data_IF_993056824641
#
_entry.id   IF_993056824641
#
_cell.length_a   1.000
_cell.length_b   1.000
_cell.length_c   1.000
_cell.angle_alpha   90.00
_cell.angle_beta   90.00
_cell.angle_gamma   90.00
#
_symmetry.space_group_name_H-M   'P 1'
#
loop_
_entity.id
_entity.type
_entity.pdbx_description
1 polymer ?
#
# COMPACT_ATOMS: atom_id res chain seq x y z
N UNK A 1 3.79 42.90 -23.15
CA UNK A 1 5.00 42.98 -22.91
C UNK A 1 5.31 42.05 -24.29
N UNK A 2 7.10 42.54 -24.42
CA UNK A 2 7.15 41.89 -26.01
C UNK A 2 7.33 40.65 -25.99
N UNK A 3 7.38 39.94 -27.03
CA UNK A 3 7.59 38.80 -27.39
C UNK A 3 9.10 38.77 -27.43
N UNK A 4 10.06 37.39 -26.50
CA UNK A 4 11.05 37.14 -26.63
C UNK A 4 11.53 37.32 -28.35
N UNK A 5 13.19 37.21 -28.05
CA UNK A 5 13.46 37.12 -29.63
C UNK A 5 13.82 35.75 -29.80
N UNK A 6 14.05 34.62 -28.59
CA UNK A 6 14.42 33.64 -28.26
C UNK A 6 13.96 33.17 -27.35
N UNK A 7 13.69 31.17 -27.80
CA UNK A 7 12.51 30.74 -26.50
C UNK A 7 13.75 30.58 -25.07
N UNK A 8 12.95 30.70 -24.16
CA UNK A 8 13.57 30.23 -22.48
C UNK A 8 14.26 28.99 -22.56
N UNK A 9 15.25 28.88 -21.69
CA UNK A 9 15.98 27.52 -21.13
C UNK A 9 14.76 26.26 -21.15
N UNK A 10 14.51 24.88 -21.00
CA UNK A 10 13.53 23.99 -20.89
C UNK A 10 14.50 23.13 -19.83
N UNK A 11 13.30 23.32 -18.66
CA UNK A 11 13.85 22.53 -17.35
C UNK A 11 13.48 21.12 -17.68
N UNK A 12 14.41 20.32 -17.37
CA UNK A 12 14.39 18.83 -17.80
C UNK A 12 14.70 17.88 -16.59
N UNK A 13 13.82 17.84 -15.47
CA UNK A 13 13.82 17.12 -14.58
C UNK A 13 13.70 15.64 -14.96
N UNK A 14 15.08 14.96 -14.59
CA UNK A 14 15.19 13.63 -14.72
C UNK A 14 15.45 13.14 -13.48
N UNK A 15 15.26 11.30 -13.29
CA UNK A 15 15.68 10.79 -12.14
C UNK A 15 14.73 9.28 -11.78
N UNK A 16 15.46 8.58 -11.28
CA UNK A 16 14.75 7.21 -10.86
C UNK A 16 13.22 7.64 -10.56
N UNK A 17 12.28 6.49 -10.62
CA UNK A 17 10.69 6.42 -10.20
C UNK A 17 10.65 6.59 -8.96
N UNK A 18 9.56 7.23 -8.13
CA UNK A 18 9.32 7.75 -6.84
C UNK A 18 10.36 8.92 -6.19
N UNK A 19 11.66 9.52 -6.71
CA UNK A 19 12.28 10.81 -6.25
C UNK A 19 12.05 12.09 -6.03
N UNK A 20 10.03 11.83 -6.22
CA UNK A 20 9.53 13.35 -5.65
C UNK A 20 9.64 14.28 -7.52
N UNK A 21 9.70 14.19 -8.24
CA UNK A 21 10.05 14.82 -9.67
C UNK A 21 8.77 15.62 -10.04
N UNK A 22 7.91 14.90 -9.80
CA UNK A 22 6.68 15.49 -9.87
C UNK A 22 5.99 16.30 -8.67
N UNK A 23 6.40 16.07 -7.85
CA UNK A 23 6.27 17.18 -6.55
C UNK A 23 7.32 17.81 -6.85
N UNK A 24 8.30 18.26 -7.47
CA UNK A 24 8.93 19.52 -7.13
C UNK A 24 8.96 20.32 -8.23
N UNK A 25 8.34 19.24 -9.26
CA UNK A 25 8.04 20.55 -10.80
C UNK A 25 6.60 20.68 -10.80
N UNK A 26 5.68 20.57 -9.80
CA UNK A 26 4.43 21.18 -9.28
C UNK A 26 5.01 22.54 -9.00
N UNK A 27 5.71 22.06 -7.75
CA UNK A 27 6.08 23.27 -6.90
C UNK A 27 6.68 24.69 -8.11
N UNK A 28 7.79 23.82 -8.91
CA UNK A 28 7.64 25.08 -9.94
C UNK A 28 6.72 25.73 -10.69
N UNK A 29 6.06 24.65 -11.06
CA UNK A 29 4.71 25.59 -11.90
C UNK A 29 3.77 26.30 -11.18
N UNK A 30 3.40 25.95 -9.82
CA UNK A 30 2.78 27.05 -9.19
C UNK A 30 3.86 28.17 -8.80
N UNK A 31 5.05 28.48 -9.18
CA UNK A 31 5.84 29.64 -8.72
C UNK A 31 5.40 30.70 -10.00
N UNK A 32 4.94 30.75 -10.95
CA UNK A 32 4.92 31.56 -12.07
C UNK A 32 3.85 31.61 -12.66
N UNK A 33 3.11 31.50 -13.07
CA UNK A 33 2.11 31.89 -14.60
C UNK A 33 2.89 31.20 -16.10
N UNK A 34 4.41 31.72 -15.87
CA UNK A 34 5.24 32.05 -17.25
C UNK A 34 5.60 30.59 -16.81
N UNK A 35 5.46 29.47 -15.95
CA UNK A 35 5.74 28.33 -15.81
C UNK A 35 4.87 27.51 -16.30
N UNK A 36 5.20 26.72 -17.33
CA UNK A 36 4.29 25.26 -17.91
C UNK A 36 4.72 23.51 -17.35
N UNK A 37 4.22 22.87 -16.43
CA UNK A 37 4.60 22.06 -16.47
C UNK A 37 4.28 20.45 -17.60
N UNK A 38 4.71 19.80 -18.18
CA UNK A 38 4.52 18.95 -19.22
C UNK A 38 5.18 17.54 -18.52
N UNK A 39 4.79 16.88 -17.58
CA UNK A 39 4.87 16.09 -17.42
C UNK A 39 4.47 14.58 -18.07
N UNK A 40 5.57 13.57 -17.53
CA UNK A 40 5.49 12.28 -19.03
C UNK A 40 4.25 11.95 -19.01
N UNK A 41 2.48 11.87 -18.09
CA UNK A 41 1.66 11.24 -18.98
C UNK A 41 1.21 12.13 -20.04
N UNK A 42 1.55 13.23 -19.86
CA UNK A 42 1.08 14.01 -21.61
C UNK A 42 1.45 13.79 -22.72
N UNK A 43 2.88 12.92 -22.11
CA UNK A 43 3.84 12.64 -23.46
C UNK A 43 3.66 11.19 -23.98
N UNK A 44 3.06 10.34 -22.63
CA UNK A 44 2.90 8.81 -23.03
C UNK A 44 1.61 8.56 -23.66
N UNK A 45 0.66 9.53 -22.84
CA UNK A 45 -0.58 8.82 -22.88
C UNK A 45 -1.35 8.76 -24.37
N UNK A 46 -0.93 9.98 -25.21
CA UNK A 46 -1.18 9.98 -26.93
C UNK A 46 -0.55 9.07 -27.27
N UNK A 47 0.49 8.50 -27.09
CA UNK A 47 1.28 7.22 -27.82
C UNK A 47 0.19 5.87 -27.44
N UNK A 48 0.00 6.13 -25.82
CA UNK A 48 -0.82 4.29 -25.36
C UNK A 48 -2.45 5.13 -26.03
N UNK A 49 -3.03 5.57 -25.91
CA UNK A 49 -4.20 5.73 -26.78
C UNK A 49 -4.12 5.10 -28.13
N UNK A 50 -3.08 5.21 -28.57
CA UNK A 50 -3.02 4.23 -30.17
C UNK A 50 -2.46 3.34 -30.24
N UNK A 51 -1.31 2.49 -29.29
CA UNK A 51 -0.24 1.46 -28.99
C UNK A 51 -0.42 1.03 -27.65
N UNK A 52 -0.40 0.32 -27.36
CA UNK A 52 -0.26 -0.48 -25.61
C UNK A 52 1.45 -0.87 -25.70
N UNK A 53 1.38 -0.53 -24.48
CA UNK A 53 3.42 -0.15 -24.13
C UNK A 53 4.12 -1.12 -24.62
N UNK A 54 3.61 -2.59 -24.14
CA UNK A 54 4.03 -3.56 -25.10
C UNK A 54 4.01 -4.00 -26.37
N UNK A 55 3.15 -3.22 -27.15
CA UNK A 55 3.71 -3.76 -28.84
C UNK A 55 4.52 -2.78 -29.39
N UNK A 56 5.00 -3.65 -30.57
CA UNK A 56 5.60 -3.42 -31.19
C UNK A 56 5.58 -1.69 -31.90
N UNK A 57 6.96 -0.63 -32.35
CA UNK A 57 6.03 0.76 -32.76
C UNK A 57 5.68 1.62 -31.53
N UNK A 58 5.26 1.11 -30.42
CA UNK A 58 4.74 2.22 -29.05
C UNK A 58 5.87 2.89 -28.88
N UNK A 59 7.33 2.66 -28.69
CA UNK A 59 8.59 3.67 -28.01
C UNK A 59 8.96 4.47 -29.61
N UNK A 60 8.54 3.94 -30.48
CA UNK A 60 8.92 5.17 -32.24
C UNK A 60 7.51 5.99 -32.31
N UNK A 61 6.11 5.80 -31.84
CA UNK A 61 5.27 7.11 -32.16
C UNK A 61 5.70 7.79 -30.54
N UNK A 62 5.64 7.04 -29.50
CA UNK A 62 5.93 7.81 -28.42
C UNK A 62 7.49 9.09 -28.28
N UNK A 63 7.99 8.20 -29.09
CA UNK A 63 9.42 9.20 -29.90
C UNK A 63 9.33 10.67 -30.78
N UNK A 64 8.24 10.35 -32.05
CA UNK A 64 7.65 11.45 -33.10
C UNK A 64 6.84 12.09 -31.82
N UNK A 65 5.69 11.78 -31.35
CA UNK A 65 4.78 12.76 -30.65
C UNK A 65 5.83 13.89 -29.92
N UNK A 66 6.68 13.52 -28.71
CA UNK A 66 7.64 14.02 -27.90
C UNK A 66 8.22 14.83 -29.03
N UNK A 67 9.11 14.84 -30.25
CA UNK A 67 9.66 15.08 -31.05
C UNK A 67 8.59 16.53 -31.13
N UNK A 68 7.34 16.23 -32.50
CA UNK A 68 6.94 17.18 -32.46
C UNK A 68 6.36 18.35 -31.66
N UNK A 69 6.35 18.09 -29.84
CA UNK A 69 6.12 19.39 -29.35
C UNK A 69 7.19 20.19 -29.23
N UNK A 70 8.35 18.95 -28.94
CA UNK A 70 9.45 19.94 -28.23
C UNK A 70 10.07 20.96 -30.05
N UNK A 71 9.76 20.48 -30.94
CA UNK A 71 10.04 21.23 -32.32
C UNK A 71 9.25 22.52 -32.16
N UNK A 72 7.53 22.33 -31.73
CA UNK A 72 7.03 23.60 -31.24
C UNK A 72 7.25 24.11 -30.23
N UNK A 73 7.83 23.62 -29.25
CA UNK A 73 8.56 24.99 -28.32
C UNK A 73 9.65 25.78 -28.56
N UNK A 74 10.55 25.28 -29.57
CA UNK A 74 11.74 26.01 -30.36
C UNK A 74 11.03 26.84 -31.45
N UNK A 75 10.00 26.49 -32.26
CA UNK A 75 9.90 27.40 -33.30
C UNK A 75 8.64 28.56 -33.17
N UNK A 76 7.72 28.35 -32.13
CA UNK A 76 6.68 29.28 -32.53
C UNK A 76 7.07 30.17 -30.82
N UNK A 77 7.02 31.55 -31.93
CA UNK A 77 7.00 32.66 -30.72
C UNK A 77 6.13 32.83 -29.95
N UNK A 78 4.90 32.36 -29.53
CA UNK A 78 4.00 32.47 -28.49
C UNK A 78 4.62 31.34 -27.34
N UNK A 79 5.46 30.52 -27.28
CA UNK A 79 6.27 29.68 -26.61
C UNK A 79 6.97 30.68 -25.57
N UNK A 80 7.74 31.29 -26.33
CA UNK A 80 9.11 32.29 -25.98
C UNK A 80 9.05 32.62 -24.27
N UNK A 81 8.40 33.13 -24.15
CA UNK A 81 8.10 33.68 -22.93
C UNK A 81 7.49 32.77 -21.67
N UNK A 82 7.72 31.36 -22.18
CA UNK A 82 7.04 30.77 -21.15
C UNK A 82 8.59 29.45 -20.81
N UNK A 83 8.46 29.09 -19.29
CA UNK A 83 9.54 28.12 -18.81
C UNK A 83 8.84 26.91 -18.83
N UNK A 84 9.32 25.83 -19.83
CA UNK A 84 8.84 24.51 -19.66
C UNK A 84 9.04 23.61 -18.79
N UNK A 85 8.51 23.00 -18.06
CA UNK A 85 9.47 21.91 -17.40
C UNK A 85 9.09 20.85 -17.47
N UNK A 86 9.64 20.17 -18.07
CA UNK A 86 9.96 18.36 -17.83
C UNK A 86 10.04 17.30 -16.92
N UNK A 87 9.03 16.23 -16.73
CA UNK A 87 9.41 15.19 -15.75
C UNK A 87 9.84 14.22 -16.93
N UNK A 88 10.47 13.41 -16.52
CA UNK A 88 11.01 11.87 -17.05
C UNK A 88 11.49 11.15 -16.03
N UNK A 89 11.45 9.58 -16.17
CA UNK A 89 11.90 8.65 -15.74
C UNK A 89 13.65 8.00 -16.12
N UNK A 90 14.46 7.95 -15.39
CA UNK A 90 15.36 7.28 -15.21
C UNK A 90 15.30 5.68 -15.50
N UNK A 91 15.64 5.10 -16.60
CA UNK A 91 15.69 3.70 -16.39
C UNK A 91 16.84 2.96 -17.04
N UNK A 92 17.05 1.91 -16.44
CA UNK A 92 18.06 0.80 -16.63
C UNK A 92 18.36 0.29 -17.78
N UNK A 93 17.01 0.56 -18.83
CA UNK A 93 17.18 -0.47 -19.67
C UNK A 93 17.27 0.13 -20.80
N UNK A 94 17.68 -0.82 -21.37
CA UNK A 94 18.44 0.14 -22.96
C UNK A 94 16.78 0.33 -23.62
N UNK A 95 16.30 0.65 -24.16
CA UNK A 95 15.03 0.63 -24.84
C UNK A 95 14.79 2.17 -24.16
N UNK A 96 14.91 2.80 -23.07
CA UNK A 96 14.40 3.72 -22.26
C UNK A 96 15.86 4.53 -22.43
N UNK A 97 17.26 4.43 -22.15
CA UNK A 97 18.23 5.11 -22.66
C UNK A 97 18.56 5.59 -23.86
N UNK A 98 17.69 5.00 -25.09
CA UNK A 98 17.77 5.58 -26.07
C UNK A 98 16.94 6.74 -26.52
N UNK A 99 15.54 6.47 -25.60
CA UNK A 99 14.93 7.80 -26.21
C UNK A 99 15.36 9.26 -25.77
N UNK A 100 16.23 9.44 -24.26
CA UNK A 100 17.18 9.96 -23.69
C UNK A 100 18.12 10.67 -24.25
N UNK A 101 18.73 9.66 -25.22
CA UNK A 101 20.06 10.69 -26.00
C UNK A 101 20.67 10.92 -27.54
N UNK A 102 19.77 11.43 -28.24
CA UNK A 102 19.67 11.72 -29.06
C UNK A 102 19.03 13.31 -29.20
N UNK A 103 18.82 13.86 -28.72
CA UNK A 103 18.65 15.79 -28.87
C UNK A 103 19.46 16.41 -29.27
N UNK A 104 20.65 15.95 -30.05
CA UNK A 104 21.97 16.63 -30.53
C UNK A 104 22.18 15.63 -32.38
N UNK A 105 21.61 16.73 -33.24
CA UNK A 105 22.04 16.18 -34.56
C UNK A 105 20.96 15.72 -35.48
N UNK A 106 20.72 15.95 -36.94
CA UNK A 106 19.67 15.64 -37.79
C UNK A 106 19.83 14.74 -38.81
N UNK A 107 18.59 14.58 -39.39
CA UNK A 107 17.85 14.23 -40.32
C UNK A 107 17.75 12.57 -40.60
N UNK A 108 16.84 11.83 -41.52
CA UNK A 108 16.56 10.96 -42.16
C UNK A 108 14.87 10.46 -42.48
N UNK A 109 14.43 10.91 -43.70
CA UNK A 109 13.51 10.66 -44.34
C UNK A 109 12.51 9.10 -44.33
N UNK A 110 11.26 9.39 -45.08
CA UNK A 110 9.95 8.52 -44.48
C UNK A 110 9.98 7.43 -45.30
N UNK A 111 9.07 6.11 -45.04
CA UNK A 111 8.14 5.29 -45.61
C UNK A 111 6.60 4.70 -45.01
N UNK A 112 6.25 4.69 -45.75
CA UNK A 112 4.69 4.36 -46.00
C UNK A 112 4.79 2.89 -45.75
N UNK A 113 3.43 2.08 -45.67
CA UNK A 113 2.07 2.28 -46.08
C UNK A 113 1.42 0.84 -44.82
N UNK A 114 -0.27 1.26 -44.72
CA UNK A 114 -1.22 0.76 -43.81
C UNK A 114 -1.81 -0.63 -44.14
N UNK A 115 -2.26 -1.54 -43.47
CA UNK A 115 -3.43 -2.04 -43.45
C UNK A 115 -4.30 -2.52 -42.58
N UNK A 116 -5.20 -2.22 -42.09
CA UNK A 116 -6.80 -2.24 -42.09
C UNK A 116 -7.33 -3.18 -40.94
N UNK A 117 -8.53 -2.69 -40.66
CA UNK A 117 -9.09 -3.03 -39.89
C UNK A 117 -10.28 -3.98 -40.29
N UNK A 118 -10.46 -5.08 -38.82
CA UNK A 118 -11.83 -5.48 -38.89
C UNK A 118 -12.68 -5.25 -37.47
N UNK A 119 -13.60 -5.27 -37.16
CA UNK A 119 -14.51 -4.82 -36.07
C UNK A 119 -15.42 -6.26 -35.28
N UNK A 120 -15.49 -5.86 -34.04
CA UNK A 120 -16.90 -6.81 -33.92
C UNK A 120 -17.22 -6.66 -32.38
N UNK A 121 -18.39 -5.92 -32.22
CA UNK A 121 -18.71 -5.28 -31.24
C UNK A 121 -19.80 -5.98 -29.95
N UNK A 122 -19.56 -6.69 -29.04
CA UNK A 122 -20.89 -7.00 -28.45
C UNK A 122 -20.74 -6.55 -26.74
N UNK A 123 -21.54 -5.82 -26.24
CA UNK A 123 -21.53 -4.78 -25.28
C UNK A 123 -22.29 -5.52 -24.04
N UNK A 124 -21.64 -6.10 -22.82
CA UNK A 124 -22.61 -6.19 -21.40
C UNK A 124 -22.51 -5.83 -20.38
N UNK A 125 -22.12 -3.83 -20.89
CA UNK A 125 -21.52 -3.18 -19.59
C UNK A 125 -22.50 -3.07 -18.79
N UNK A 126 -23.70 -2.47 -18.82
CA UNK A 126 -24.73 -1.55 -18.31
C UNK A 126 -25.20 -2.57 -16.92
N UNK A 127 -25.38 -3.55 -16.90
CA UNK A 127 -25.61 -4.69 -15.88
C UNK A 127 -24.65 -4.68 -14.59
N UNK A 128 -23.48 -5.07 -15.38
CA UNK A 128 -22.27 -5.26 -14.16
C UNK A 128 -22.06 -3.92 -13.55
N UNK A 129 -21.85 -2.82 -14.60
CA UNK A 129 -21.78 -1.47 -13.23
C UNK A 129 -22.67 -1.16 -12.19
N UNK A 130 -24.44 -1.56 -12.52
CA UNK A 130 -25.06 -1.19 -11.30
C UNK A 130 -24.84 -2.52 -10.41
N UNK A 131 -24.44 -3.61 -10.72
CA UNK A 131 -24.32 -4.27 -9.60
C UNK A 131 -22.96 -4.09 -8.85
N UNK A 132 -21.66 -3.71 -9.44
CA UNK A 132 -20.76 -3.64 -8.89
C UNK A 132 -20.79 -1.85 -7.52
N UNK A 133 -21.45 -1.16 -8.23
CA UNK A 133 -21.47 -0.33 -7.39
C UNK A 133 -22.45 -0.61 -6.12
N UNK A 134 -23.54 -0.97 -5.83
CA UNK A 134 -23.91 -2.00 -4.87
C UNK A 134 -23.59 -2.73 -4.38
N UNK A 135 -22.37 -3.84 -4.87
CA UNK A 135 -21.48 -4.47 -4.12
C UNK A 135 -20.32 -3.32 -3.08
N UNK A 136 -19.93 -2.58 -4.03
CA UNK A 136 -18.67 -1.59 -3.45
C UNK A 136 -19.72 -0.75 -2.16
N UNK A 137 -21.27 -0.79 -2.49
CA UNK A 137 -21.67 0.38 -1.25
C UNK A 137 -21.87 -0.20 0.29
N UNK A 138 -22.54 -2.14 0.14
CA UNK A 138 -21.82 -3.02 1.17
C UNK A 138 -20.55 -3.36 2.14
N UNK A 139 -20.38 -2.92 0.82
CA UNK A 139 -18.63 -3.66 1.69
C UNK A 139 -18.35 -1.93 2.68
N UNK A 140 -18.44 -1.04 2.17
CA UNK A 140 -18.08 0.01 2.76
C UNK A 140 -19.21 0.15 4.18
N UNK A 141 -20.25 0.26 3.80
CA UNK A 141 -21.58 -0.02 4.80
C UNK A 141 -20.67 -1.00 6.00
N UNK A 142 -20.59 -1.88 6.13
CA UNK A 142 -20.03 -3.25 6.66
C UNK A 142 -18.86 -2.88 7.48
N UNK A 143 -17.93 -1.94 6.42
CA UNK A 143 -16.70 -1.18 7.45
C UNK A 143 -17.29 -0.35 8.15
N UNK A 144 -17.63 0.29 7.61
CA UNK A 144 -18.42 1.34 8.69
C UNK A 144 -19.35 0.81 10.38
N UNK A 145 -19.82 -0.19 10.13
CA UNK A 145 -20.62 -0.65 11.00
C UNK A 145 -19.73 -1.29 12.05
N UNK A 146 -18.30 -2.34 11.59
CA UNK A 146 -17.81 -2.96 12.18
C UNK A 146 -16.69 -1.73 13.33
N UNK A 147 -16.17 -0.87 12.47
CA UNK A 147 -15.56 0.56 13.14
C UNK A 147 -15.99 0.86 14.21
N UNK A 148 -17.19 1.74 13.92
CA UNK A 148 -17.93 2.33 14.62
C UNK A 148 -18.67 1.58 16.48
N UNK A 149 -18.49 0.27 16.21
CA UNK A 149 -18.86 -0.49 16.80
C UNK A 149 -17.56 -1.06 18.12
N UNK A 150 -16.30 -1.30 17.38
CA UNK A 150 -15.68 -1.44 17.99
C UNK A 150 -14.60 -0.66 18.79
N UNK A 151 -14.94 0.79 18.11
CA UNK A 151 -14.70 2.15 18.91
C UNK A 151 -15.64 2.40 19.98
N UNK A 152 -16.50 2.22 19.46
CA UNK A 152 -17.71 2.19 20.73
C UNK A 152 -17.47 1.22 22.41
N UNK A 153 -17.06 0.07 21.77
CA UNK A 153 -16.70 -1.04 22.60
C UNK A 153 -15.52 -1.15 23.14
N UNK A 154 -14.90 -0.61 22.88
CA UNK A 154 -12.92 -0.71 23.04
C UNK A 154 -12.05 0.39 23.45
N UNK A 155 -12.98 1.53 23.03
CA UNK A 155 -12.37 3.08 23.11
C UNK A 155 -12.97 3.96 24.19
N UNK A 156 -12.74 3.91 25.61
CA UNK A 156 -12.78 4.59 26.89
C UNK A 156 -12.36 5.97 26.58
N UNK A 157 -13.42 6.95 26.90
CA UNK A 157 -12.51 8.37 27.69
C UNK A 157 -11.61 8.76 28.35
N UNK A 158 -10.94 7.10 29.56
CA UNK A 158 -9.94 7.88 30.16
C UNK A 158 -8.84 7.73 28.88
N UNK A 159 -8.81 6.56 27.78
CA UNK A 159 -7.83 6.06 26.97
C UNK A 159 -6.68 7.55 27.01
N UNK A 160 -5.61 7.05 26.61
CA UNK A 160 -4.75 8.09 26.72
C UNK A 160 -3.82 8.16 25.66
N UNK A 161 -3.22 7.09 24.98
CA UNK A 161 -2.57 6.80 24.19
C UNK A 161 -3.16 6.15 23.09
N UNK A 162 -3.33 5.71 21.65
CA UNK A 162 -4.66 5.14 20.89
C UNK A 162 -4.04 4.54 19.53
N UNK A 163 -3.55 3.45 19.13
CA UNK A 163 -3.11 3.17 17.85
C UNK A 163 -4.27 2.60 16.58
N UNK A 164 -3.47 3.80 15.86
CA UNK A 164 -4.36 3.60 14.44
C UNK A 164 -3.73 2.65 13.34
N UNK A 165 -3.89 1.91 12.86
CA UNK A 165 -3.64 0.88 11.96
C UNK A 165 -4.57 1.79 10.36
N UNK A 166 -3.53 0.91 9.08
CA UNK A 166 -3.49 1.54 8.02
C UNK A 166 -5.03 0.66 7.15
N UNK A 167 -4.97 1.11 5.86
CA UNK A 167 -5.93 0.25 5.16
C UNK A 167 -7.61 0.99 4.89
N UNK A 168 -8.03 0.49 4.27
CA UNK A 168 -9.78 1.42 3.67
C UNK A 168 -10.19 1.38 4.90
N UNK A 169 -10.57 0.21 5.79
CA UNK A 169 -11.32 0.10 6.76
C UNK A 169 -11.01 0.89 7.91
N UNK A 170 -9.59 1.08 8.37
CA UNK A 170 -9.16 2.31 9.32
C UNK A 170 -10.26 3.53 9.08
N UNK A 171 -10.55 4.06 8.01
CA UNK A 171 -11.01 5.21 7.40
C UNK A 171 -12.53 5.27 8.65
N UNK A 172 -13.10 4.41 8.52
CA UNK A 172 -13.92 4.72 9.78
C UNK A 172 -13.57 4.55 10.86
N UNK A 173 -12.77 3.80 11.45
CA UNK A 173 -12.11 3.89 13.07
C UNK A 173 -12.02 5.54 13.20
N UNK A 174 -11.00 6.45 12.45
CA UNK A 174 -10.74 7.46 12.63
C UNK A 174 -12.39 8.76 12.25
N UNK A 175 -13.11 8.03 11.80
CA UNK A 175 -14.34 8.97 11.78
C UNK A 175 -15.33 8.40 12.80
N UNK A 176 -15.51 7.17 13.03
CA UNK A 176 -16.08 7.20 14.78
C UNK A 176 -15.71 7.74 15.96
N UNK A 177 -14.06 7.52 15.93
CA UNK A 177 -13.46 9.01 17.18
C UNK A 177 -14.21 10.19 16.79
N UNK A 178 -13.70 10.96 15.71
CA UNK A 178 -13.99 12.09 15.32
C UNK A 178 -15.01 12.60 15.41
N UNK A 179 -16.24 11.27 16.02
CA UNK A 179 -17.89 11.80 16.03
C UNK A 179 -18.22 11.58 17.22
N UNK A 180 -17.00 11.09 17.60
CA UNK A 180 -17.39 11.70 19.26
C UNK A 180 -16.97 13.06 19.90
N UNK A 181 -16.10 13.78 19.03
CA UNK A 181 -16.35 15.32 19.12
C UNK A 181 -14.79 15.47 20.50
N UNK A 182 -14.58 16.35 20.44
CA UNK A 182 -13.24 16.97 20.69
C UNK A 182 -13.52 16.34 22.39
N UNK A 183 -14.44 17.17 22.85
CA UNK A 183 -14.36 16.44 24.61
C UNK A 183 -13.84 14.94 24.81
N UNK A 184 -14.29 14.47 24.47
CA UNK A 184 -14.18 12.84 24.14
C UNK A 184 -12.43 12.37 23.83
N UNK A 185 -11.95 13.45 22.62
CA UNK A 185 -10.30 12.47 22.36
C UNK A 185 -9.32 13.90 22.66
N UNK A 186 -9.94 15.26 22.93
CA UNK A 186 -8.53 15.75 23.06
C UNK A 186 -7.43 15.40 24.27
N UNK A 187 -7.74 14.64 25.05
CA UNK A 187 -6.75 14.36 25.63
C UNK A 187 -5.71 13.01 25.26
N UNK A 188 -6.39 11.99 24.35
CA UNK A 188 -5.46 11.56 23.11
C UNK A 188 -4.74 11.41 22.39
N UNK A 189 -4.09 10.89 22.53
CA UNK A 189 -2.42 10.99 21.60
C UNK A 189 -2.81 10.03 20.49
N UNK A 190 -2.74 10.11 19.47
CA UNK A 190 -2.78 8.75 18.10
C UNK A 190 -1.67 8.40 17.71
N UNK A 191 -1.28 7.10 17.75
CA UNK A 191 0.21 6.57 17.16
C UNK A 191 -0.25 6.35 15.71
N UNK A 192 0.01 6.25 14.38
CA UNK A 192 0.05 6.20 12.96
C UNK A 192 0.46 4.39 12.62
N UNK A 193 -0.13 3.53 12.00
CA UNK A 193 0.90 2.29 11.41
C UNK A 193 1.72 2.98 9.93
N UNK A 194 1.62 3.75 9.26
CA UNK A 194 2.53 4.43 8.27
C UNK A 194 1.75 5.76 7.50
N UNK A 195 2.30 5.95 6.32
CA UNK A 195 1.53 6.84 5.99
C UNK A 195 0.29 7.43 5.80
N UNK A 196 -0.22 6.49 4.93
CA UNK A 196 -1.68 6.89 5.37
C UNK A 196 -2.21 7.13 6.57
N UNK A 197 -2.26 6.47 7.29
CA UNK A 197 -2.51 6.44 8.70
C UNK A 197 -2.32 8.23 9.81
N UNK A 198 -1.26 8.36 9.47
CA UNK A 198 -0.53 9.36 9.24
C UNK A 198 -1.84 11.04 8.93
N UNK A 199 -2.08 10.62 7.59
CA UNK A 199 -3.08 11.40 6.88
C UNK A 199 -4.14 11.20 7.49
N UNK A 200 -4.58 10.60 7.83
CA UNK A 200 -6.19 10.42 8.57
C UNK A 200 -6.45 10.76 9.52
N UNK A 201 -5.11 10.80 10.43
CA UNK A 201 -5.03 11.54 12.15
C UNK A 201 -4.92 12.75 11.69
N UNK A 202 -4.25 13.36 11.08
CA UNK A 202 -3.70 14.71 10.44
C UNK A 202 -4.82 15.75 10.26
N UNK A 203 -6.04 15.16 9.37
CA UNK A 203 -6.72 15.27 8.73
C UNK A 203 -8.42 15.14 9.30
N UNK A 204 -8.20 14.53 10.69
CA UNK A 204 -9.04 14.65 11.55
C UNK A 204 -8.85 15.63 12.73
N UNK A 205 -8.00 16.31 12.64
CA UNK A 205 -7.52 17.28 13.79
C UNK A 205 -7.55 16.89 14.74
N UNK A 206 -6.25 15.27 14.75
CA UNK A 206 -6.34 14.19 15.87
C UNK A 206 -5.08 14.83 16.18
N UNK A 207 -4.54 14.53 18.02
CA UNK A 207 -3.16 14.62 18.20
C UNK A 207 -2.03 13.19 17.57
N UNK A 208 -1.38 13.75 16.54
CA UNK A 208 -0.40 12.74 16.41
C UNK A 208 0.69 12.63 17.17
N UNK A 209 1.08 11.42 17.00
CA UNK A 209 2.35 10.97 17.47
C UNK A 209 3.44 10.14 17.15
N UNK A 210 4.68 10.02 16.54
CA UNK A 210 5.19 8.51 16.42
C UNK A 210 5.16 7.64 17.34
N UNK A 211 5.46 6.70 16.86
CA UNK A 211 6.26 5.62 17.80
C UNK A 211 6.95 5.33 18.64
N UNK A 212 7.99 5.84 18.09
CA UNK A 212 9.37 6.24 18.44
C UNK A 212 10.00 7.11 19.64
N UNK A 213 8.18 8.55 19.61
CA UNK A 213 8.20 9.72 20.52
C UNK A 213 7.24 9.12 21.83
N UNK A 214 7.20 8.05 21.75
CA UNK A 214 6.49 7.59 22.70
C UNK A 214 6.93 8.42 24.14
N UNK A 215 5.77 8.58 24.85
CA UNK A 215 6.71 9.01 27.13
C UNK A 215 7.09 8.24 27.14
N UNK A 216 7.86 8.16 28.16
CA UNK A 216 8.08 7.21 29.22
C UNK A 216 7.44 7.82 30.47
N UNK A 217 6.67 5.89 31.50
CA UNK A 217 6.17 6.53 32.59
C UNK A 217 7.24 6.52 33.34
N UNK A 218 6.47 6.47 34.50
CA UNK A 218 7.43 6.24 36.28
C UNK A 218 8.47 5.54 36.09
N UNK A 219 8.87 4.28 35.53
CA UNK A 219 9.44 3.37 35.58
C UNK A 219 10.52 3.28 34.83
N UNK A 220 10.61 4.31 33.52
CA UNK A 220 11.40 4.64 33.23
C UNK A 220 11.10 3.85 31.71
N UNK A 221 10.01 3.41 31.64
CA UNK A 221 9.96 2.26 30.26
C UNK A 221 9.08 3.10 29.16
N UNK A 222 9.02 2.92 27.92
CA UNK A 222 7.66 3.49 26.90
C UNK A 222 6.42 3.03 27.33
N UNK A 223 5.80 3.63 28.04
CA UNK A 223 4.57 3.78 27.89
C UNK A 223 3.61 2.88 27.26
N UNK A 224 2.56 1.88 27.85
CA UNK A 224 1.72 0.84 26.84
C UNK A 224 0.58 1.61 25.84
N UNK A 225 0.53 1.88 24.47
CA UNK A 225 -1.01 2.70 24.24
C UNK A 225 -2.20 1.33 24.85
N UNK A 226 -2.97 2.18 25.22
CA UNK A 226 -4.67 1.26 25.70
C UNK A 226 -5.54 0.85 25.25
N UNK A 227 -5.20 0.87 23.75
CA UNK A 227 -5.62 0.16 22.53
C UNK A 227 -5.14 0.11 21.03
N UNK A 228 -4.91 -0.44 19.90
CA UNK A 228 -4.59 -0.22 18.84
C UNK A 228 -6.23 -0.69 17.76
N UNK A 229 -6.42 0.14 16.97
CA UNK A 229 -7.44 -0.32 15.71
C UNK A 229 -6.86 -0.63 14.45
N UNK A 230 -6.95 -2.07 13.80
CA UNK A 230 -6.71 -1.80 12.55
C UNK A 230 -7.13 -2.74 12.04
N UNK A 231 -6.88 -2.92 10.68
CA UNK A 231 -7.38 -4.02 9.55
C UNK A 231 -6.87 -5.16 9.46
N UNK A 232 -7.58 -6.32 8.58
CA UNK A 232 -6.75 -7.29 8.54
C UNK A 232 -6.84 -7.43 6.90
N UNK A 233 -6.12 -8.16 6.06
CA UNK A 233 -6.51 -9.20 4.75
C UNK A 233 -7.24 -10.27 5.02
N UNK A 234 -6.69 -11.02 5.90
CA UNK A 234 -7.70 -12.12 6.40
C UNK A 234 -7.39 -12.64 8.03
N UNK A 235 -8.45 -13.22 8.55
CA UNK A 235 -8.73 -13.38 10.28
C UNK A 235 -9.34 -15.11 10.39
N UNK A 236 -8.54 -15.97 10.98
CA UNK A 236 -8.95 -17.37 11.34
C UNK A 236 -9.64 -17.06 12.45
N UNK A 237 -10.45 -18.62 13.19
CA UNK A 237 -10.71 -18.81 14.00
C UNK A 237 -10.69 -19.01 15.39
N UNK A 238 -9.04 -18.75 15.28
CA UNK A 238 -8.15 -18.52 16.42
C UNK A 238 -7.47 -16.99 16.58
N UNK A 239 -8.44 -16.28 15.78
CA UNK A 239 -7.82 -14.63 15.64
C UNK A 239 -6.40 -14.81 15.00
N UNK A 240 -6.13 -15.51 14.80
CA UNK A 240 -4.75 -15.32 13.61
C UNK A 240 -5.18 -14.43 12.54
N UNK A 241 -4.06 -13.10 12.22
CA UNK A 241 -4.31 -12.61 11.10
C UNK A 241 -3.40 -12.70 10.14
N UNK A 242 -3.51 -12.96 8.61
CA UNK A 242 -2.84 -11.88 7.47
C UNK A 242 -3.32 -10.38 7.65
N UNK A 243 -2.19 -9.92 7.61
CA UNK A 243 -2.03 -8.32 7.11
C UNK A 243 -0.71 -8.35 6.44
N UNK A 244 -0.85 -6.72 6.14
CA UNK A 244 0.49 -6.00 5.05
C UNK A 244 0.35 -6.09 3.59
N UNK A 245 -1.10 -6.52 3.24
CA UNK A 245 -1.54 -6.04 1.76
C UNK A 245 -1.39 -4.62 1.44
N UNK A 246 -1.79 -3.75 2.43
CA UNK A 246 -0.72 -2.41 2.15
C UNK A 246 0.54 -1.96 2.29
N UNK A 247 1.37 -2.55 2.11
CA UNK A 247 2.67 -2.53 2.72
C UNK A 247 3.32 -2.02 3.78
N UNK A 248 2.19 -2.19 5.10
CA UNK A 248 2.86 -1.28 6.03
C UNK A 248 2.47 -2.42 7.09
N UNK A 249 2.92 -3.51 7.04
CA UNK A 249 3.10 -4.50 7.89
C UNK A 249 4.13 -4.53 9.31
N UNK A 250 5.09 -3.95 9.25
CA UNK A 250 6.09 -4.16 9.98
C UNK A 250 5.20 -2.80 11.40
N UNK A 251 5.27 -1.89 10.49
CA UNK A 251 4.92 -0.64 11.84
C UNK A 251 3.13 -0.66 12.07
N UNK A 252 2.49 -1.76 11.44
CA UNK A 252 1.34 -1.92 12.27
C UNK A 252 1.07 -3.20 13.33
N UNK A 253 2.62 -3.77 12.90
CA UNK A 253 2.78 -4.71 14.85
C UNK A 253 3.30 -4.23 15.29
N UNK A 254 4.52 -3.22 15.48
CA UNK A 254 5.43 -2.64 15.83
C UNK A 254 3.74 -1.81 16.76
N UNK A 255 3.18 -1.41 16.37
CA UNK A 255 1.96 -0.42 17.10
C UNK A 255 0.96 -1.53 18.02
N UNK A 256 0.57 -2.43 17.03
CA UNK A 256 -0.34 -3.43 17.64
C UNK A 256 0.41 -4.23 19.11
N UNK A 257 2.04 -4.62 19.23
CA UNK A 257 2.11 -5.25 20.46
C UNK A 257 2.85 -4.07 21.11
N UNK A 258 2.77 -3.06 20.86
CA UNK A 258 2.68 -1.65 21.97
C UNK A 258 1.47 -1.55 22.60
N UNK A 259 0.53 -1.93 22.09
CA UNK A 259 -0.61 -1.63 22.70
C UNK A 259 -1.25 -2.78 24.05
N UNK A 260 -2.12 -2.63 24.60
CA UNK A 260 -2.56 -3.00 26.34
C UNK A 260 -3.95 -4.20 25.20
N UNK A 261 -4.52 -3.79 23.91
CA UNK A 261 -5.37 -4.13 23.20
C UNK A 261 -5.38 -4.14 21.69
N UNK A 262 -5.16 -5.00 21.01
CA UNK A 262 -5.30 -4.70 19.70
C UNK A 262 -6.76 -5.28 18.88
N UNK A 263 -7.04 -4.69 18.41
CA UNK A 263 -8.47 -4.74 17.70
C UNK A 263 -8.73 -4.90 16.31
N UNK A 264 -9.31 -5.85 15.90
CA UNK A 264 -9.22 -5.91 14.72
C UNK A 264 -10.71 -5.00 13.74
N UNK A 265 -10.49 -4.23 12.75
CA UNK A 265 -12.12 -4.08 11.93
C UNK A 265 -11.63 -4.42 10.22
N UNK A 266 -12.42 -5.18 10.12
CA UNK A 266 -13.00 -5.58 8.97
C UNK A 266 -13.86 -5.97 8.44
N UNK A 267 -14.61 -6.08 7.15
CA UNK A 267 -15.51 -6.37 6.36
C UNK A 267 -15.59 -8.04 6.67
N UNK A 268 -16.94 -8.99 6.29
CA UNK A 268 -17.25 -9.59 6.74
C UNK A 268 -16.78 -11.05 5.13
N UNK A 269 -15.92 -10.06 4.26
CA UNK A 269 -14.90 -11.53 3.78
C UNK A 269 -13.35 -11.77 4.03
N UNK A 270 -13.51 -10.61 5.23
CA UNK A 270 -11.89 -11.22 6.03
C UNK A 270 -12.07 -12.22 7.18
N UNK A 271 -13.37 -12.66 6.96
CA UNK A 271 -13.60 -13.59 8.21
C UNK A 271 -13.50 -15.03 7.84
N UNK A 272 -12.29 -15.97 7.75
CA UNK A 272 -12.24 -17.30 7.14
C UNK A 272 -12.05 -18.20 8.46
N UNK A 273 -11.92 -19.79 8.38
CA UNK A 273 -12.16 -20.66 9.17
C UNK A 273 -10.57 -21.28 9.24
N UNK A 274 -9.45 -20.46 8.30
CA UNK A 274 -8.35 -20.99 8.26
C UNK A 274 -7.45 -20.03 7.26
N UNK A 275 -6.10 -19.20 7.75
CA UNK A 275 -5.66 -18.73 6.88
C UNK A 275 -5.38 -18.86 5.75
N UNK A 276 -4.99 -18.20 4.54
CA UNK A 276 -4.45 -18.48 3.15
C UNK A 276 -6.09 -19.32 2.75
N UNK A 277 -6.98 -19.14 2.81
CA UNK A 277 -8.71 -19.49 2.00
C UNK A 277 -9.00 -18.71 1.24
N UNK A 278 -8.99 -17.23 1.43
CA UNK A 278 -9.55 -15.84 0.83
C UNK A 278 -8.27 -14.87 0.15
N UNK A 279 -7.54 -14.84 1.27
CA UNK A 279 -6.26 -13.94 1.10
C UNK A 279 -5.41 -14.85 0.50
N UNK A 280 -4.65 -15.07 -0.28
CA UNK A 280 -4.01 -15.91 -1.54
C UNK A 280 -2.28 -16.10 -1.43
N UNK A 281 -2.19 -15.21 0.07
CA UNK A 281 0.11 -14.91 -0.31
C UNK A 281 0.20 -14.31 0.99
N UNK A 282 1.29 -14.64 1.80
CA UNK A 282 1.52 -13.83 3.59
C UNK A 282 2.52 -12.86 2.60
N UNK A 283 1.89 -11.80 2.84
CA UNK A 283 2.96 -10.70 2.66
C UNK A 283 4.66 -10.20 3.57
N UNK A 284 5.61 -10.38 3.16
CA UNK A 284 6.83 -10.51 3.89
C UNK A 284 7.54 -8.97 2.98
N UNK A 285 8.13 -8.46 4.55
CA UNK A 285 8.57 -7.34 4.16
C UNK A 285 10.76 -8.09 3.96
N UNK A 286 11.22 -7.08 3.74
CA UNK A 286 12.18 -7.91 2.99
C UNK A 286 13.38 -6.72 2.67
N UNK A 287 14.86 -6.78 3.22
CA UNK A 287 15.66 -6.28 2.96
C UNK A 287 15.72 -6.04 1.25
N UNK A 288 16.05 -5.24 0.69
CA UNK A 288 15.92 -5.18 -1.07
C UNK A 288 17.11 -6.14 -1.90
N UNK A 289 18.45 -6.14 -1.13
CA UNK A 289 19.62 -7.15 -1.34
C UNK A 289 19.41 -8.70 -1.00
N UNK A 290 18.47 -8.77 -0.41
CA UNK A 290 18.14 -10.06 0.26
C UNK A 290 17.13 -10.92 -0.40
N UNK A 291 16.31 -10.54 -1.19
CA UNK A 291 15.26 -10.95 -1.37
C UNK A 291 15.14 -11.91 -2.74
N UNK A 292 16.38 -12.21 -3.49
CA UNK A 292 16.84 -13.34 -4.06
C UNK A 292 16.95 -14.50 -3.31
N UNK A 293 17.81 -14.40 -2.41
CA UNK A 293 17.96 -15.56 -1.13
C UNK A 293 16.72 -16.14 -0.15
N UNK A 294 15.84 -14.91 -0.09
CA UNK A 294 14.50 -15.22 0.49
C UNK A 294 13.61 -16.30 -0.09
N UNK A 295 13.36 -15.39 -2.03
CA UNK A 295 12.57 -16.00 -2.35
C UNK A 295 13.02 -18.12 -2.44
N UNK A 296 14.13 -18.20 -2.82
CA UNK A 296 14.60 -19.24 -2.75
C UNK A 296 14.07 -20.24 -1.29
N UNK A 297 14.34 -19.40 -0.49
CA UNK A 297 14.25 -20.69 0.95
C UNK A 297 12.79 -20.31 1.14
N UNK A 298 11.71 -19.64 0.55
CA UNK A 298 10.22 -19.41 0.95
C UNK A 298 10.12 -20.77 -0.07
N UNK A 299 10.57 -20.95 -1.23
CA UNK A 299 10.40 -22.24 -1.77
C UNK A 299 10.81 -23.62 -1.53
N UNK A 300 11.91 -23.26 -0.59
CA UNK A 300 12.32 -24.48 0.44
C UNK A 300 11.28 -24.94 1.39
N UNK A 301 10.93 -23.79 1.91
CA UNK A 301 9.86 -24.19 2.77
C UNK A 301 8.42 -24.49 2.31
N UNK A 302 8.10 -24.56 1.08
CA UNK A 302 6.98 -24.50 0.30
C UNK A 302 5.84 -23.62 -0.50
N UNK A 303 6.22 -22.73 -0.35
CA UNK A 303 5.60 -21.42 -1.17
C UNK A 303 5.81 -21.48 -2.23
N UNK A 304 4.45 -21.52 -2.76
CA UNK A 304 3.58 -21.83 -4.16
C UNK A 304 3.73 -20.37 -4.51
N UNK A 305 5.26 -20.20 -5.91
CA UNK A 305 5.65 -19.39 -6.59
C UNK A 305 6.23 -17.66 -5.84
N UNK A 306 6.54 -17.61 -4.59
CA UNK A 306 6.98 -16.49 -4.13
C UNK A 306 7.36 -15.12 -5.27
N UNK A 307 6.76 -14.19 -5.13
CA UNK A 307 7.35 -13.04 -5.92
C UNK A 307 7.09 -12.00 -5.19
N UNK A 308 8.48 -11.24 -5.00
CA UNK A 308 8.06 -9.87 -5.01
C UNK A 308 7.10 -9.00 -5.56
N UNK A 309 6.76 -7.97 -4.48
CA UNK A 309 5.20 -7.47 -4.42
C UNK A 309 5.75 -6.47 -5.78
N UNK A 310 5.04 -6.19 -7.00
CA UNK A 310 5.48 -5.20 -8.21
C UNK A 310 4.99 -4.02 -7.51
N UNK A 311 5.36 -2.49 -7.88
CA UNK A 311 4.69 -1.40 -7.14
C UNK A 311 3.25 -1.30 -8.12
N UNK A 312 2.52 -0.17 -7.55
CA UNK A 312 1.04 -0.02 -8.01
C UNK A 312 1.79 0.90 -9.27
N UNK A 313 -0.04 0.56 -10.24
CA UNK A 313 0.26 0.64 -11.42
C UNK A 313 0.96 2.16 -11.99
N UNK A 314 0.86 3.31 -11.07
CA UNK A 314 1.73 4.32 -11.27
C UNK A 314 3.01 4.52 -11.06
N UNK A 315 3.92 3.22 -10.50
CA UNK A 315 5.11 3.12 -10.00
C UNK A 315 6.02 1.77 -11.04
N UNK A 316 6.55 2.00 -11.63
CA UNK A 316 7.75 0.54 -11.82
C UNK A 316 8.86 0.69 -10.95
N UNK A 317 8.64 -0.96 -11.21
CA UNK A 317 9.56 -1.54 -9.70
C UNK A 317 9.16 -2.10 -9.19
N UNK A 318 9.47 -2.20 -7.83
CA UNK A 318 8.96 -3.04 -7.33
C UNK A 318 8.10 -2.10 -6.22
N UNK A 319 7.48 -2.85 -4.94
CA UNK A 319 6.81 -2.03 -4.10
C UNK A 319 7.80 -1.87 -2.69
N UNK A 320 8.15 -0.72 -2.33
CA UNK A 320 8.36 0.13 -1.33
C UNK A 320 7.98 0.72 0.02
N UNK A 321 8.06 -0.18 0.99
CA UNK A 321 7.78 -0.34 2.09
C UNK A 321 7.49 1.38 2.68
N UNK A 322 7.03 2.23 3.63
CA UNK A 322 7.55 3.02 4.73
C UNK A 322 8.62 3.18 4.95
N UNK A 323 9.29 1.78 5.39
CA UNK A 323 10.70 1.43 5.93
C UNK A 323 11.84 1.29 5.05
N UNK A 324 11.48 1.97 3.30
CA UNK A 324 12.53 1.54 2.76
C UNK A 324 12.53 0.17 2.15
N UNK A 325 12.21 -1.04 2.76
CA UNK A 325 12.07 -2.33 2.16
C UNK A 325 11.65 -2.59 1.19
N UNK A 326 11.43 -3.42 1.11
CA UNK A 326 10.89 -4.58 -0.33
C UNK A 326 9.44 -5.44 -0.10
N UNK A 327 8.14 -6.19 -0.27
CA UNK A 327 7.52 -6.97 0.19
C UNK A 327 7.86 -8.22 -0.67
N UNK A 328 7.60 -9.03 -0.39
CA UNK A 328 7.58 -10.49 -1.03
C UNK A 328 6.14 -11.00 -1.05
N UNK A 329 5.24 -11.73 -1.69
CA UNK A 329 4.21 -12.06 -1.46
C UNK A 329 4.58 -13.74 -1.52
N UNK A 330 4.21 -14.27 -0.40
CA UNK A 330 4.45 -15.78 -0.56
C UNK A 330 2.89 -16.63 -0.06
N UNK A 331 2.54 -17.08 -1.10
CA UNK A 331 1.74 -18.10 -1.79
C UNK A 331 2.05 -19.34 -0.92
N UNK A 332 1.07 -19.88 0.24
CA UNK A 332 1.53 -21.50 0.55
C UNK A 332 -0.09 -22.30 0.31
N UNK A 333 0.08 -23.25 0.73
CA UNK A 333 -1.30 -24.02 1.05
C UNK A 333 -2.08 -23.23 2.36
N UNK A 334 -3.45 -23.94 2.87
CA UNK A 334 -3.65 -23.40 3.38
C UNK A 334 -3.26 -23.51 4.61
N UNK A 335 -3.30 -22.70 5.62
CA UNK A 335 -2.74 -23.00 7.25
C UNK A 335 -3.28 -23.65 8.41
N UNK A 336 -2.89 -24.55 9.11
CA UNK A 336 -3.54 -25.11 9.96
C UNK A 336 -3.36 -24.55 11.03
N UNK A 337 -4.33 -24.93 12.21
CA UNK A 337 -4.44 -24.38 13.74
C UNK A 337 -3.86 -25.22 14.61
N UNK A 338 -4.01 -25.27 15.25
CA UNK A 338 -3.07 -26.16 16.59
C UNK A 338 -3.93 -27.05 16.39
N UNK A 339 -5.29 -27.10 16.39
CA UNK A 339 -6.13 -28.03 16.54
C UNK A 339 -6.06 -29.05 15.37
N UNK A 340 -5.19 -28.57 14.31
CA UNK A 340 -5.59 -29.85 13.29
C UNK A 340 -4.67 -30.55 12.99
N UNK A 341 -3.20 -30.52 14.32
CA UNK A 341 -2.22 -31.09 13.97
C UNK A 341 -1.90 -31.70 15.39
N UNK A 342 -1.55 -33.06 15.23
CA UNK A 342 -0.26 -33.73 16.41
C UNK A 342 0.21 -32.21 17.14
N UNK A 343 0.14 -32.20 18.88
CA UNK A 343 0.91 -31.62 19.60
C UNK A 343 2.49 -31.75 19.56
N UNK A 344 2.92 -30.50 19.08
CA UNK A 344 3.82 -30.52 18.84
C UNK A 344 4.66 -30.72 16.96
N UNK A 345 3.60 -30.87 16.44
CA UNK A 345 3.95 -30.81 15.29
C UNK A 345 3.76 -29.54 14.64
N UNK A 346 4.95 -29.51 13.85
CA UNK A 346 4.73 -28.26 12.70
C UNK A 346 3.94 -28.08 11.54
N UNK A 347 3.80 -29.54 11.02
CA UNK A 347 3.24 -29.70 9.57
C UNK A 347 1.90 -30.39 9.62
N UNK A 348 1.07 -30.89 8.97
CA UNK A 348 0.46 -32.23 9.00
C UNK A 348 1.27 -33.51 7.72
N UNK A 349 0.67 -34.67 7.95
CA UNK A 349 1.09 -35.72 6.65
C UNK A 349 1.23 -35.19 5.13
N UNK A 350 0.20 -34.24 4.41
CA UNK A 350 0.34 -33.57 3.31
C UNK A 350 0.87 -32.77 3.58
N UNK A 351 2.09 -32.27 4.62
CA UNK A 351 3.01 -31.12 4.77
C UNK A 351 2.79 -29.59 4.78
N UNK A 352 1.16 -29.36 4.91
CA UNK A 352 0.64 -28.14 5.33
C UNK A 352 0.89 -27.78 6.73
N UNK A 353 1.40 -26.46 6.70
CA UNK A 353 1.71 -25.44 8.20
C UNK A 353 0.88 -25.06 8.92
N UNK A 354 0.73 -25.62 10.25
CA UNK A 354 0.99 -24.77 11.47
C UNK A 354 1.15 -23.39 11.54
N UNK A 355 0.47 -22.27 11.85
CA UNK A 355 0.18 -21.15 11.52
C UNK A 355 1.62 -20.42 12.44
N UNK A 356 1.77 -21.05 13.80
CA UNK A 356 2.72 -20.36 14.66
C UNK A 356 4.20 -21.35 14.05
N UNK A 357 4.17 -22.14 13.84
CA UNK A 357 5.25 -23.32 13.37
C UNK A 357 5.80 -22.30 11.92
N UNK A 358 5.03 -22.14 10.95
CA UNK A 358 5.41 -21.17 9.67
C UNK A 358 5.98 -20.31 10.21
N UNK A 359 5.16 -19.23 10.85
CA UNK A 359 5.75 -17.94 11.15
C UNK A 359 7.43 -17.79 11.80
N UNK A 360 7.51 -18.99 12.86
CA UNK A 360 9.13 -18.95 13.71
C UNK A 360 10.11 -19.60 12.51
N UNK A 361 9.67 -20.06 11.64
CA UNK A 361 10.78 -20.73 10.37
C UNK A 361 11.05 -19.20 9.70
N UNK A 362 10.16 -18.80 9.06
CA UNK A 362 10.01 -17.40 8.62
C UNK A 362 10.64 -16.58 9.19
N UNK A 363 10.49 -16.12 10.46
CA UNK A 363 11.38 -15.19 11.10
C UNK A 363 13.33 -15.46 11.24
N UNK A 364 13.20 -16.89 11.33
CA UNK A 364 14.56 -17.37 11.21
C UNK A 364 15.49 -17.15 9.56
N UNK A 365 14.66 -16.75 8.94
CA UNK A 365 15.58 -16.15 7.61
C UNK A 365 16.10 -15.10 7.83
N UNK A 366 17.35 -14.99 7.59
CA UNK A 366 18.51 -13.36 7.28
C UNK A 366 17.95 -12.69 6.24
N UNK A 367 17.38 -11.43 6.38
CA UNK A 367 17.01 -10.71 5.28
C UNK A 367 15.59 -10.76 5.46
N UNK A 368 14.46 -11.45 6.06
CA UNK A 368 13.17 -11.26 6.64
C UNK A 368 13.60 -10.41 7.23
N UNK A 369 12.66 -8.90 7.20
CA UNK A 369 12.29 -7.93 8.27
C UNK A 369 11.09 -8.75 9.14
N UNK A 370 9.89 -8.67 8.52
CA UNK A 370 9.31 -8.87 9.40
C UNK A 370 8.19 -9.99 8.20
N UNK A 371 7.21 -10.36 9.14
CA UNK A 371 6.03 -11.19 8.33
C UNK A 371 4.45 -10.88 8.51
N UNK A 372 3.64 -10.75 7.53
CA UNK A 372 2.57 -10.34 7.78
C UNK A 372 1.50 -11.03 8.44
N UNK A 373 1.64 -12.31 9.12
CA UNK A 373 1.33 -13.03 9.90
C UNK A 373 1.27 -12.62 11.51
N UNK A 374 0.10 -12.43 11.70
CA UNK A 374 0.20 -11.70 13.38
C UNK A 374 -0.27 -13.17 14.09
N UNK A 375 0.26 -13.39 15.01
CA UNK A 375 0.07 -14.72 16.05
C UNK A 375 0.16 -14.73 17.07
N UNK A 376 0.10 -16.09 18.31
CA UNK A 376 0.53 -16.16 19.18
C UNK A 376 -0.04 -15.65 20.39
N UNK A 377 0.19 -15.13 21.63
CA UNK A 377 -0.27 -14.17 22.54
C UNK A 377 -1.55 -12.73 22.14
N UNK A 378 -2.72 -12.57 22.77
CA UNK A 378 -3.16 -11.29 22.35
C UNK A 378 -2.47 -10.46 23.88
N UNK A 379 -2.97 -9.22 23.57
CA UNK A 379 -2.49 -8.15 24.63
C UNK A 379 -2.56 -8.50 26.10
N UNK A 380 -3.74 -9.03 26.32
CA UNK A 380 -4.32 -9.67 27.74
C UNK A 380 -3.44 -10.65 28.74
N UNK A 381 -2.99 -12.04 27.39
CA UNK A 381 -2.65 -13.23 27.68
C UNK A 381 -0.97 -12.59 28.02
N UNK A 382 -0.47 -11.61 27.07
CA UNK A 382 0.67 -11.02 26.96
C UNK A 382 1.12 -10.49 28.70
N UNK A 383 -0.15 -9.73 29.04
CA UNK A 383 0.38 -9.39 30.16
C UNK A 383 0.30 -9.81 31.58
N UNK A 384 -0.63 -10.78 31.70
CA UNK A 384 -0.58 -12.43 32.59
C UNK A 384 0.56 -13.25 32.66
N UNK A 385 0.79 -13.40 31.70
CA UNK A 385 2.02 -13.86 31.19
C UNK A 385 3.44 -13.48 31.86
N UNK A 386 3.44 -11.81 31.49
CA UNK A 386 4.92 -11.06 31.34
C UNK A 386 5.19 -10.88 30.75
N UNK A 387 4.36 -10.91 29.75
CA UNK A 387 5.18 -10.74 28.64
C UNK A 387 5.05 -10.08 27.32
N UNK A 388 4.58 -8.69 27.81
CA UNK A 388 3.97 -7.07 27.67
C UNK A 388 5.22 -6.92 26.66
N UNK A 389 4.32 -6.63 25.24
CA UNK A 389 5.15 -6.18 23.74
C UNK A 389 5.35 -7.53 23.20
N UNK A 390 4.72 -8.08 23.09
CA UNK A 390 5.26 -9.89 22.48
C UNK A 390 3.96 -10.21 22.01
N UNK A 391 2.76 -9.42 22.33
CA UNK A 391 1.45 -9.70 21.69
C UNK A 391 1.21 -9.55 20.43
N UNK A 392 0.67 -10.08 19.65
CA UNK A 392 0.77 -9.69 17.90
C UNK A 392 -0.82 -10.29 17.75
N UNK A 393 -1.76 -10.69 18.59
CA UNK A 393 -2.79 -11.06 18.10
C UNK A 393 -3.75 -10.18 18.57
N UNK A 394 -4.97 -10.27 17.68
CA UNK A 394 -6.30 -9.48 18.46
C UNK A 394 -6.96 -9.86 19.82
N UNK A 395 -7.43 -9.04 20.87
CA UNK A 395 -8.17 -9.72 21.36
C UNK A 395 -9.51 -9.54 21.08
N UNK A 396 -10.05 -8.96 19.78
CA UNK A 396 -11.35 -9.33 19.36
C UNK A 396 -11.02 -8.93 17.78
N UNK A 397 -11.90 -9.49 17.11
CA UNK A 397 -12.01 -8.75 15.55
C UNK A 397 -13.48 -8.59 15.25
N UNK A 398 -13.82 -7.20 14.74
CA UNK A 398 -15.20 -6.82 14.65
C UNK A 398 -15.37 -7.22 12.89
N UNK A 399 -16.42 -7.52 12.55
CA UNK A 399 -16.62 -7.94 10.72
C UNK A 399 -18.05 -7.36 10.83
N UNK A 400 -18.24 -7.18 9.97
CA UNK A 400 -19.33 -5.87 9.39
C UNK A 400 -20.31 -6.68 8.53
N UNK A 401 -21.43 -7.09 8.48
CA UNK A 401 -22.09 -7.76 7.64
C UNK A 401 -22.80 -7.59 6.60
N UNK A 402 -23.45 -8.26 5.10
CA UNK A 402 -23.72 -7.91 4.23
C UNK A 402 -25.25 -7.30 4.76
N UNK A 403 -25.51 -7.85 5.48
CA UNK A 403 -27.13 -7.37 6.26
C UNK A 403 -27.18 -6.45 7.43
N UNK A 404 -26.02 -5.84 7.45
CA UNK A 404 -25.78 -4.94 7.81
C UNK A 404 -25.63 -4.69 9.81
N UNK A 405 -25.32 -6.36 10.56
CA UNK A 405 -25.05 -6.45 11.92
C UNK A 405 -23.89 -6.47 11.21
N UNK A 406 -23.08 -6.48 12.89
CA UNK A 406 -21.95 -6.80 13.02
C UNK A 406 -21.49 -7.93 13.94
N UNK A 407 -20.57 -9.09 13.15
CA UNK A 407 -20.18 -9.96 14.35
C UNK A 407 -18.87 -9.73 14.72
N UNK A 408 -19.05 -10.27 16.08
CA UNK A 408 -17.78 -10.04 16.68
C UNK A 408 -17.24 -11.41 17.09
N UNK A 409 -15.80 -11.74 17.03
CA UNK A 409 -14.81 -12.99 17.57
C UNK A 409 -13.71 -12.08 18.59
N UNK A 410 -13.96 -13.10 19.50
CA UNK A 410 -13.10 -13.35 20.57
C UNK A 410 -12.87 -12.26 22.24
N UNK A 411 -14.48 -11.63 21.80
CA UNK A 411 -15.02 -11.10 22.78
C UNK A 411 -15.17 -11.44 24.32
#
# INVERSE_FOLDING_TARGET
MAIPSKPRPIVYINGFPGTGKLTIAKVLDNASDQIKLVHNHLLINPAEAVLSRDQPGYQDLRRRIRLAIFESLIHEPSTYSTLYVFTDAQTANEAGTASSSRATSPLLSPFSSPRTSTSTTVTPKLYYARAMSSAVSLVESAKKAAAYRAVDEHLDASARFVGIGSGSTVVYVVDAIAAKGPSFWSNMTFFPTGSQSKGLIRAAGLRLCNLDERPLGPDGKLVALDVAFDGADEVDADLNCIKGGGACLLQEKLVAIAAKKFVVVADYRKLSQRLLTNWKAIPIEVLPMSAPDVLDRLTDLGSIKPIVRPGLPAKAGEAVTDNGMWIIDAPFPQLLLPSDVEAGASRNAAGAWEVSALAKELLLIPGIVEIGIFHGLNGLQAAQAGKFGLAQKPVAAYFGMEDGSVKVTGA
#
